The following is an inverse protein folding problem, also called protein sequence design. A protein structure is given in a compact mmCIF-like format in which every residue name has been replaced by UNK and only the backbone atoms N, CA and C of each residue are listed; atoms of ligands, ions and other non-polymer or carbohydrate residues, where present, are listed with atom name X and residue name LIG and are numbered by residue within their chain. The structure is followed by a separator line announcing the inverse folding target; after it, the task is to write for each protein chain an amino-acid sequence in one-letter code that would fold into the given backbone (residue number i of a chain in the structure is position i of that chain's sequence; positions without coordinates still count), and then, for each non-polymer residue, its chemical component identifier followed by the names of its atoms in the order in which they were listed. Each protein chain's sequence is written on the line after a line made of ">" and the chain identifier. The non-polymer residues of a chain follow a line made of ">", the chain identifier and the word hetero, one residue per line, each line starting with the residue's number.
data_IF_224508491397
#
_entry.id   IF_224508491397
#
_cell.length_a   1.000
_cell.length_b   1.000
_cell.length_c   1.000
_cell.angle_alpha   90.00
_cell.angle_beta   90.00
_cell.angle_gamma   90.00
#
_symmetry.space_group_name_H-M   'P 1'
#
loop_
_entity.id
_entity.type
_entity.pdbx_description
1 polymer ?
#
# COMPACT_ATOMS: atom_id res chain seq x y z
N UNK A 1 -94.11 -9.62 0.98
CA UNK A 1 -93.31 -8.94 -0.62
C UNK A 1 -92.64 -7.68 0.22
N UNK A 2 -91.13 -7.81 0.67
CA UNK A 2 -90.49 -7.00 1.33
C UNK A 2 -89.17 -6.65 0.93
N UNK A 3 -89.22 -5.07 1.93
CA UNK A 3 -87.43 -4.25 0.83
C UNK A 3 -87.81 -3.48 -0.30
N UNK A 4 -87.83 -2.76 0.23
CA UNK A 4 -87.36 -1.11 -0.68
C UNK A 4 -85.79 -0.98 -0.48
N UNK A 5 -84.53 -1.68 -1.02
CA UNK A 5 -83.41 -1.14 -0.50
C UNK A 5 -83.10 0.11 -1.16
N UNK A 6 -82.82 0.72 -0.29
CA UNK A 6 -82.45 2.33 -0.07
C UNK A 6 -81.08 2.12 -1.74
N UNK A 7 -81.28 3.07 -2.40
CA UNK A 7 -80.29 3.09 -3.48
C UNK A 7 -79.05 4.04 -2.38
N UNK A 8 -77.89 3.00 -2.68
CA UNK A 8 -76.80 3.42 -1.90
C UNK A 8 -76.26 4.84 -1.95
N UNK A 9 -75.90 5.17 -0.90
CA UNK A 9 -75.25 6.41 -0.74
C UNK A 9 -74.09 5.85 -0.44
N UNK A 10 -73.28 5.14 -1.45
CA UNK A 10 -71.97 5.28 -1.85
C UNK A 10 -71.50 6.70 -2.03
N UNK A 11 -71.23 7.50 -0.68
CA UNK A 11 -70.09 8.32 -1.01
C UNK A 11 -69.02 7.70 -1.80
N UNK A 12 -68.41 7.88 -2.78
CA UNK A 12 -67.56 7.75 -3.31
C UNK A 12 -66.19 8.75 -2.59
N UNK A 13 -65.63 8.08 -1.72
CA UNK A 13 -64.53 8.47 -1.05
C UNK A 13 -63.61 8.79 -2.08
N UNK A 14 -62.92 9.28 -2.90
CA UNK A 14 -62.03 9.77 -3.67
C UNK A 14 -61.02 9.23 -3.10
N UNK A 15 -59.79 8.84 -3.33
CA UNK A 15 -58.57 8.55 -2.20
C UNK A 15 -57.97 9.72 -3.30
N UNK A 16 -56.91 10.34 -2.36
CA UNK A 16 -56.64 11.67 -3.37
C UNK A 16 -55.27 10.34 -4.03
N UNK A 17 -54.66 10.93 -5.04
CA UNK A 17 -53.43 10.73 -5.69
C UNK A 17 -52.26 11.16 -5.03
N UNK A 18 -51.38 10.29 -5.19
CA UNK A 18 -50.14 10.23 -4.63
C UNK A 18 -49.66 11.97 -4.93
N UNK A 19 -48.73 12.41 -4.26
CA UNK A 19 -48.86 14.54 -4.83
C UNK A 19 -50.04 14.93 -4.24
N UNK A 20 -51.10 15.13 -3.88
CA UNK A 20 -52.02 15.47 -3.47
C UNK A 20 -52.76 14.85 -1.77
N UNK A 21 -53.44 15.68 -1.22
CA UNK A 21 -54.06 15.11 0.17
C UNK A 21 -55.47 15.85 0.86
N UNK A 22 -56.07 15.21 1.01
CA UNK A 22 -57.58 15.87 1.28
C UNK A 22 -57.86 15.57 2.73
N UNK A 23 -58.03 17.25 3.87
CA UNK A 23 -57.53 16.92 5.42
C UNK A 23 -58.80 16.18 5.67
N UNK A 24 -60.31 16.01 4.89
CA UNK A 24 -61.35 15.93 5.51
C UNK A 24 -61.56 14.44 4.50
N UNK A 25 -61.57 13.01 4.93
CA UNK A 25 -62.44 11.75 4.07
C UNK A 25 -63.59 12.33 3.49
N UNK A 26 -64.16 13.17 3.60
CA UNK A 26 -66.09 13.39 3.07
C UNK A 26 -65.43 14.65 2.10
N UNK A 27 -64.12 15.26 2.14
CA UNK A 27 -63.75 16.13 0.54
C UNK A 27 -63.77 15.61 -0.08
N UNK A 28 -64.72 16.06 -1.52
CA UNK A 28 -64.29 16.07 -2.99
C UNK A 28 -63.36 16.02 -3.71
N UNK A 29 -62.34 17.10 -3.08
CA UNK A 29 -61.31 17.66 -3.95
C UNK A 29 -59.87 17.38 -3.17
N UNK A 30 -58.48 16.93 -3.92
CA UNK A 30 -57.61 16.55 -3.39
C UNK A 30 -57.09 18.32 -3.91
N UNK A 31 -56.17 18.72 -2.75
CA UNK A 31 -55.40 19.79 -2.73
C UNK A 31 -53.81 19.34 -2.80
N UNK A 32 -53.35 20.03 -4.02
CA UNK A 32 -51.70 19.76 -4.40
C UNK A 32 -50.63 19.65 -2.87
N UNK A 33 -49.80 19.00 -2.39
CA UNK A 33 -48.76 19.13 -1.89
C UNK A 33 -47.78 20.60 -2.33
N UNK A 34 -48.07 21.58 -1.30
CA UNK A 34 -47.10 22.82 -1.58
C UNK A 34 -45.56 22.24 -2.03
N UNK A 35 -44.63 23.14 -2.78
CA UNK A 35 -43.22 22.91 -2.50
C UNK A 35 -42.86 22.97 -1.51
N UNK A 36 -41.70 21.71 -1.10
CA UNK A 36 -41.03 21.70 0.24
C UNK A 36 -41.87 20.27 1.15
N UNK A 37 -42.87 19.71 0.20
CA UNK A 37 -43.90 18.68 0.53
C UNK A 37 -43.93 17.63 -0.33
N UNK A 38 -44.57 16.29 0.12
CA UNK A 38 -45.23 15.27 -0.47
C UNK A 38 -46.04 14.21 0.12
N UNK A 39 -46.64 13.60 -0.87
CA UNK A 39 -47.86 12.58 -0.23
C UNK A 39 -48.05 11.28 -1.09
N UNK A 40 -47.87 10.27 -0.44
CA UNK A 40 -48.38 8.93 -0.84
C UNK A 40 -49.64 9.31 -1.31
N UNK A 41 -49.98 8.05 -1.87
CA UNK A 41 -51.59 8.06 -2.24
C UNK A 41 -52.41 7.90 -0.95
N UNK A 42 -53.73 8.36 -1.00
CA UNK A 42 -54.94 8.40 0.44
C UNK A 42 -53.99 9.45 1.46
N UNK A 43 -53.46 10.11 2.11
CA UNK A 43 -52.76 10.83 2.52
C UNK A 43 -53.90 12.00 2.41
N UNK A 44 -53.47 12.23 4.29
CA UNK A 44 -55.13 13.51 4.51
C UNK A 44 -54.22 14.59 5.17
N UNK A 45 -52.56 14.69 5.18
CA UNK A 45 -51.65 15.78 5.18
C UNK A 45 -50.82 15.55 4.25
N UNK A 46 -50.18 16.41 3.72
CA UNK A 46 -48.55 16.48 3.30
C UNK A 46 -47.31 16.31 4.40
N UNK A 47 -46.63 15.49 3.79
CA UNK A 47 -45.15 15.28 4.41
C UNK A 47 -44.07 15.99 4.21
N UNK A 48 -43.33 16.86 4.92
CA UNK A 48 -42.58 17.65 4.85
C UNK A 48 -41.22 17.37 4.12
N UNK A 49 -40.59 17.40 3.27
CA UNK A 49 -39.06 16.99 2.98
C UNK A 49 -38.39 16.81 3.87
N UNK A 50 -37.51 15.57 4.18
CA UNK A 50 -36.77 15.97 5.40
C UNK A 50 -35.57 16.32 4.59
N UNK A 51 -34.43 16.36 5.75
CA UNK A 51 -32.74 16.92 5.20
C UNK A 51 -32.73 16.67 4.51
N UNK A 52 -31.50 16.97 3.22
CA UNK A 52 -31.45 16.59 2.16
C UNK A 52 -32.01 16.13 0.93
N UNK A 53 -33.29 16.55 1.33
CA UNK A 53 -34.12 15.46 0.14
C UNK A 53 -34.99 17.19 -0.01
N UNK A 54 -35.77 17.45 -1.31
CA UNK A 54 -36.55 18.79 -1.57
C UNK A 54 -37.29 18.20 -2.22
N UNK A 55 -38.33 19.25 -2.78
CA UNK A 55 -39.85 19.46 -3.34
C UNK A 55 -39.89 20.78 -4.10
N UNK A 56 -39.55 20.50 -5.40
CA UNK A 56 -39.68 22.32 -6.27
C UNK A 56 -40.66 22.92 -6.42
N UNK A 57 -41.72 21.47 -6.70
CA UNK A 57 -42.80 22.07 -7.29
C UNK A 57 -43.98 21.00 -6.78
N UNK A 58 -45.33 22.21 -6.58
CA UNK A 58 -46.21 21.47 -5.95
C UNK A 58 -46.78 19.95 -6.85
N UNK A 59 -47.53 19.26 -5.87
CA UNK A 59 -48.23 18.27 -6.72
C UNK A 59 -46.99 16.88 -6.40
N UNK A 60 -45.88 17.04 -5.90
CA UNK A 60 -44.93 15.99 -5.94
C UNK A 60 -45.57 14.81 -5.17
N UNK A 61 -45.51 13.36 -5.62
CA UNK A 61 -45.51 12.47 -4.65
C UNK A 61 -44.04 11.93 -4.19
N UNK A 62 -43.37 12.73 -4.16
CA UNK A 62 -41.93 11.57 -3.20
C UNK A 62 -41.08 13.45 -3.45
N UNK A 63 -40.64 13.41 -2.51
CA UNK A 63 -38.97 14.05 -2.14
C UNK A 63 -37.69 13.71 -2.90
N UNK A 64 -37.16 14.50 -3.89
CA UNK A 64 -35.71 13.91 -4.37
C UNK A 64 -35.04 14.57 -3.53
N UNK A 65 -33.95 13.74 -3.70
CA UNK A 65 -33.04 14.30 -3.21
C UNK A 65 -31.89 15.25 -3.48
N UNK A 66 -31.18 16.00 -2.82
CA UNK A 66 -30.30 16.72 -3.53
C UNK A 66 -29.08 15.82 -3.77
N UNK A 67 -28.18 16.29 -5.19
CA UNK A 67 -27.28 16.06 -6.02
C UNK A 67 -25.94 16.37 -5.45
N UNK A 68 -24.42 15.40 -5.68
CA UNK A 68 -23.86 15.60 -5.19
C UNK A 68 -23.17 17.12 -5.08
N UNK A 69 -22.22 17.86 -3.75
CA UNK A 69 -22.33 19.33 -4.22
C UNK A 69 -23.04 20.30 -4.20
N UNK A 70 -24.16 19.76 -3.60
CA UNK A 70 -25.18 20.65 -3.05
C UNK A 70 -25.85 19.86 -1.34
N UNK A 71 -26.71 21.09 -0.84
CA UNK A 71 -27.33 20.65 0.08
C UNK A 71 -28.99 21.10 0.09
N UNK A 72 -29.56 20.82 0.89
CA UNK A 72 -30.99 20.84 1.28
C UNK A 72 -31.23 22.55 1.31
N UNK A 73 -31.80 23.13 0.73
CA UNK A 73 -31.71 24.97 1.27
C UNK A 73 -32.35 25.00 2.29
N UNK A 74 -33.15 24.34 3.60
CA UNK A 74 -33.99 24.14 4.88
C UNK A 74 -33.68 22.30 4.92
N UNK A 75 -33.50 22.57 6.54
CA UNK A 75 -33.51 21.05 7.22
C UNK A 75 -34.93 20.03 6.97
N UNK A 76 -35.87 21.48 6.89
CA UNK A 76 -37.62 20.81 6.74
C UNK A 76 -38.16 21.38 5.90
N UNK A 77 -38.88 20.74 5.00
CA UNK A 77 -39.45 21.19 3.47
C UNK A 77 -38.55 22.47 2.98
N UNK A 78 -37.71 21.73 2.29
CA UNK A 78 -36.57 22.49 1.56
C UNK A 78 -37.49 22.32 -0.13
N UNK A 79 -37.49 23.23 -0.33
CA UNK A 79 -37.74 23.49 -2.24
C UNK A 79 -36.91 23.15 -3.02
N UNK A 80 -35.69 24.12 -2.24
CA UNK A 80 -34.56 23.72 -3.42
C UNK A 80 -33.25 23.12 -3.04
N UNK A 81 -32.15 22.96 -3.64
CA UNK A 81 -31.00 22.83 -3.43
C UNK A 81 -29.80 23.77 -3.46
N UNK A 82 -29.36 23.87 -2.12
CA UNK A 82 -28.13 25.08 -2.43
C UNK A 82 -27.00 24.91 -2.79
N UNK A 83 -26.11 24.92 -3.55
CA UNK A 83 -24.62 24.46 -4.28
C UNK A 83 -23.87 24.93 -3.09
N UNK A 84 -22.91 23.92 -2.46
CA UNK A 84 -21.63 23.97 -1.82
C UNK A 84 -20.57 25.20 -2.31
N UNK A 85 -20.47 26.20 -1.11
CA UNK A 85 -19.14 26.82 -1.63
C UNK A 85 -17.93 26.35 -1.33
N UNK A 86 -17.09 26.87 -2.77
CA UNK A 86 -15.33 26.53 -2.67
C UNK A 86 -15.02 26.74 -1.73
N UNK A 87 -13.80 26.10 -1.18
CA UNK A 87 -13.79 24.60 -1.22
C UNK A 87 -13.96 23.34 -1.11
N UNK A 88 -15.75 23.50 -0.35
CA UNK A 88 -16.97 22.27 0.27
C UNK A 88 -17.31 22.22 -0.84
N UNK A 89 -17.50 20.63 -0.51
CA UNK A 89 -18.47 19.54 -1.46
C UNK A 89 -19.37 19.06 -0.35
N UNK A 90 -20.35 17.75 -1.11
CA UNK A 90 -21.44 16.95 -0.31
C UNK A 90 -21.31 15.96 -0.64
N UNK A 91 -21.84 14.55 -0.37
CA UNK A 91 -23.00 13.54 -1.18
C UNK A 91 -24.07 14.11 -1.76
N UNK A 92 -24.58 13.00 -2.19
CA UNK A 92 -25.75 13.17 -2.78
C UNK A 92 -26.82 12.82 -1.34
N UNK A 93 -28.08 13.48 -1.04
CA UNK A 93 -29.05 13.71 -0.16
C UNK A 93 -28.16 14.21 1.32
N UNK A 94 -27.04 15.02 1.27
CA UNK A 94 -26.01 15.43 2.43
C UNK A 94 -27.21 16.70 2.98
N UNK A 95 -26.60 16.85 4.66
CA UNK A 95 -27.69 17.64 5.25
C UNK A 95 -26.21 18.91 5.32
N UNK A 96 -25.37 18.83 4.66
CA UNK A 96 -24.23 19.96 5.22
C UNK A 96 -22.60 19.54 3.61
N UNK A 97 -22.15 21.23 3.92
CA UNK A 97 -20.87 20.67 2.97
C UNK A 97 -20.16 20.39 3.90
N UNK A 98 -19.70 19.53 4.08
CA UNK A 98 -18.60 18.77 4.70
C UNK A 98 -16.72 18.43 3.72
N UNK A 99 -17.54 17.72 2.77
CA UNK A 99 -16.10 17.23 1.76
C UNK A 99 -15.37 18.09 1.47
N UNK A 100 -14.02 17.96 1.49
CA UNK A 100 -13.10 18.97 0.28
C UNK A 100 -13.49 18.60 -0.73
N UNK A 101 -13.20 19.87 -2.10
CA UNK A 101 -13.23 19.01 -3.36
C UNK A 101 -11.71 18.59 -3.47
N UNK A 102 -11.14 18.36 -4.74
CA UNK A 102 -10.19 18.06 -5.25
C UNK A 102 -8.88 19.19 -5.08
N UNK A 103 -7.82 18.36 -4.62
CA UNK A 103 -6.86 19.46 -4.24
C UNK A 103 -7.17 20.51 -2.97
N UNK A 104 -7.82 19.58 -2.15
CA UNK A 104 -7.83 20.61 -0.75
C UNK A 104 -7.81 19.33 0.37
N UNK A 105 -7.60 19.28 1.32
CA UNK A 105 -8.19 18.23 2.26
C UNK A 105 -8.51 18.83 3.42
N UNK A 106 -9.31 18.14 4.60
CA UNK A 106 -9.49 19.24 5.70
C UNK A 106 -9.14 18.55 6.77
N UNK A 107 -8.73 19.86 7.72
CA UNK A 107 -7.90 19.48 8.19
C UNK A 107 -8.71 19.23 9.79
N UNK A 108 -7.73 19.36 11.09
CA UNK A 108 -8.18 18.73 12.63
C UNK A 108 -9.27 19.88 13.13
N UNK A 109 -9.57 21.07 12.30
CA UNK A 109 -9.56 21.89 13.29
C UNK A 109 -11.68 22.00 12.14
N UNK A 110 -11.57 21.08 10.87
CA UNK A 110 -12.92 20.84 9.55
C UNK A 110 -12.32 21.79 8.74
N UNK A 111 -11.55 22.46 8.90
CA UNK A 111 -11.56 23.43 7.53
C UNK A 111 -10.60 23.14 6.68
N UNK A 112 -11.15 23.32 5.22
CA UNK A 112 -10.42 22.57 4.35
C UNK A 112 -9.23 23.68 3.87
N UNK A 113 -8.18 23.28 3.92
CA UNK A 113 -6.55 23.69 3.43
C UNK A 113 -6.53 23.22 2.21
N UNK A 114 -5.23 24.31 1.26
CA UNK A 114 -4.86 23.58 0.23
C UNK A 114 -4.04 22.44 0.68
N UNK A 115 -3.80 21.62 -0.51
CA UNK A 115 -3.16 20.50 -0.45
C UNK A 115 -1.71 20.57 -0.48
N UNK A 116 -0.85 20.12 0.26
CA UNK A 116 0.23 19.80 0.75
C UNK A 116 0.74 19.83 -0.85
N UNK A 117 2.31 20.12 -0.80
CA UNK A 117 3.06 19.53 -2.02
C UNK A 117 3.63 18.28 -1.99
N UNK A 118 3.77 17.42 -2.75
CA UNK A 118 4.08 15.81 -2.70
C UNK A 118 3.03 15.12 -2.42
N UNK A 119 1.70 15.67 -2.41
CA UNK A 119 0.81 14.63 -1.91
C UNK A 119 -0.71 14.65 -2.96
N UNK A 120 -0.92 13.33 -2.96
CA UNK A 120 -1.98 13.15 -3.94
C UNK A 120 -3.50 13.46 -2.94
N UNK A 121 -4.15 14.51 -3.21
CA UNK A 121 -5.67 15.10 -2.45
C UNK A 121 -6.87 14.63 -3.36
N UNK A 122 -7.46 13.62 -3.19
CA UNK A 122 -8.44 13.56 -4.01
C UNK A 122 -9.87 13.52 -3.32
N UNK A 123 -11.05 14.28 -3.77
CA UNK A 123 -11.75 14.86 -2.97
C UNK A 123 -12.40 14.10 -1.61
N UNK A 124 -12.61 14.54 -0.72
CA UNK A 124 -12.89 13.87 0.59
C UNK A 124 -11.16 13.49 1.27
N UNK A 125 -9.91 13.79 0.97
CA UNK A 125 -9.08 13.75 1.38
C UNK A 125 -8.86 14.25 2.87
N UNK A 126 -8.84 13.91 3.69
CA UNK A 126 -8.69 14.22 4.99
C UNK A 126 -6.92 13.97 5.79
N UNK A 127 -6.57 14.84 6.54
CA UNK A 127 -5.32 15.13 7.24
C UNK A 127 -4.72 13.58 7.33
N UNK A 128 -5.47 12.58 8.32
CA UNK A 128 -5.27 11.17 8.45
C UNK A 128 -4.86 10.56 7.04
N UNK A 129 -5.69 10.50 5.89
CA UNK A 129 -5.54 10.24 5.15
C UNK A 129 -4.91 10.20 3.86
N UNK A 130 -4.19 11.64 3.85
CA UNK A 130 -3.21 11.77 2.72
C UNK A 130 -2.36 11.07 1.95
N UNK A 131 -2.35 11.00 0.78
CA UNK A 131 -1.79 10.15 -0.33
C UNK A 131 -0.44 10.86 -0.23
N UNK A 132 0.51 10.08 0.28
CA UNK A 132 2.29 11.00 0.29
C UNK A 132 2.94 10.31 -1.03
N UNK A 133 2.96 11.05 -1.91
CA UNK A 133 4.11 10.57 -3.39
C UNK A 133 5.14 9.92 -2.40
N UNK A 134 5.70 9.00 -3.73
CA UNK A 134 6.97 7.84 -3.50
C UNK A 134 7.71 9.41 -3.36
N UNK A 135 8.55 8.26 -2.26
CA UNK A 135 10.00 9.49 -2.44
C UNK A 135 9.89 10.41 -1.23
N UNK A 136 8.37 10.58 -0.65
CA UNK A 136 8.17 11.25 0.41
C UNK A 136 7.77 10.65 1.63
N UNK A 137 7.75 11.53 2.68
CA UNK A 137 7.52 10.82 4.44
C UNK A 137 7.01 12.04 4.97
N UNK A 138 6.23 11.97 6.03
CA UNK A 138 5.99 12.38 6.95
C UNK A 138 6.05 11.93 8.50
N UNK A 139 6.20 12.64 9.41
CA UNK A 139 6.36 11.97 10.65
C UNK A 139 5.22 11.36 11.47
N UNK A 140 3.90 11.75 11.61
CA UNK A 140 2.82 10.85 11.39
C UNK A 140 1.69 11.36 10.57
N UNK A 141 0.64 10.59 10.89
CA UNK A 141 -0.73 10.83 9.94
C UNK A 141 -1.55 12.35 10.25
N UNK A 142 -0.85 13.52 11.65
CA UNK A 142 -1.41 14.27 11.71
C UNK A 142 -0.44 15.38 11.27
N UNK A 143 0.32 15.10 10.88
CA UNK A 143 1.80 16.04 10.61
C UNK A 143 1.01 16.73 8.55
N UNK A 144 1.16 18.16 8.32
CA UNK A 144 1.13 18.37 7.23
C UNK A 144 2.36 18.70 6.47
N UNK A 145 3.52 18.49 7.17
CA UNK A 145 4.59 18.81 6.89
C UNK A 145 4.88 17.65 6.00
N UNK A 146 5.64 17.68 4.60
CA UNK A 146 6.07 16.17 3.50
C UNK A 146 7.31 16.85 3.35
N UNK A 147 8.32 15.84 3.85
CA UNK A 147 9.72 15.98 3.69
C UNK A 147 10.05 14.87 2.54
N UNK A 148 11.28 15.45 2.01
CA UNK A 148 11.81 14.38 0.57
C UNK A 148 13.01 13.81 1.75
N UNK A 149 12.85 12.21 1.16
CA UNK A 149 13.75 11.01 1.63
C UNK A 149 15.54 11.60 1.47
N UNK A 150 15.99 12.23 2.14
CA UNK A 150 17.66 12.54 1.77
C UNK A 150 18.10 11.53 1.17
N UNK A 151 18.41 10.03 1.39
CA UNK A 151 19.57 9.73 1.11
C UNK A 151 19.12 8.38 -0.33
N UNK A 152 17.81 8.09 -0.31
CA UNK A 152 17.52 7.41 -1.68
C UNK A 152 15.64 7.92 -1.28
N UNK A 153 15.49 8.02 -2.79
CA UNK A 153 13.79 8.26 -2.67
C UNK A 153 13.13 7.17 -2.85
N UNK A 154 14.10 6.21 -3.06
CA UNK A 154 12.87 4.79 -2.75
C UNK A 154 12.82 3.91 -2.06
N UNK A 155 13.75 4.81 -0.94
CA UNK A 155 13.13 4.12 0.58
C UNK A 155 12.04 4.58 1.51
N UNK A 156 11.60 5.78 1.12
CA UNK A 156 10.07 5.58 1.04
C UNK A 156 8.67 6.01 -0.14
N UNK A 157 8.26 4.68 0.52
CA UNK A 157 7.21 4.26 -0.13
C UNK A 157 5.74 5.23 -0.65
N UNK A 158 6.03 5.93 0.38
CA UNK A 158 4.72 7.16 0.69
C UNK A 158 3.66 6.42 0.73
N UNK A 159 2.59 6.83 0.75
CA UNK A 159 0.67 6.32 0.60
C UNK A 159 0.25 7.22 2.31
N UNK A 160 -0.83 6.57 2.58
CA UNK A 160 -2.03 6.87 3.07
C UNK A 160 -2.17 6.33 4.77
N UNK A 161 -0.91 5.69 4.85
CA UNK A 161 -0.41 5.06 6.29
C UNK A 161 0.40 5.60 6.89
N UNK A 162 0.82 4.73 8.43
CA UNK A 162 1.61 5.58 8.98
C UNK A 162 2.94 4.55 8.85
N UNK A 163 3.18 3.58 7.78
CA UNK A 163 4.14 3.19 7.61
C UNK A 163 4.72 3.70 6.23
N UNK A 164 5.30 5.30 6.06
CA UNK A 164 5.86 5.56 4.51
C UNK A 164 6.93 4.82 4.46
N UNK A 165 7.67 3.50 4.80
CA UNK A 165 8.91 3.36 4.83
C UNK A 165 8.71 2.15 4.17
N UNK A 166 10.00 1.79 3.13
CA UNK A 166 9.73 0.30 2.26
C UNK A 166 10.71 -0.71 2.78
N UNK A 167 10.51 -2.03 2.64
CA UNK A 167 11.09 -2.47 3.32
C UNK A 167 11.08 -2.96 4.62
N UNK A 168 12.54 -3.46 4.65
CA UNK A 168 13.26 -3.42 6.26
C UNK A 168 13.89 -1.67 6.63
N UNK A 169 13.17 -0.75 6.25
CA UNK A 169 13.61 0.84 6.33
C UNK A 169 12.80 1.62 7.87
N UNK A 170 13.13 2.18 8.50
CA UNK A 170 12.15 2.89 9.72
C UNK A 170 13.05 4.37 9.93
N UNK A 171 12.12 4.66 11.06
CA UNK A 171 12.72 6.26 11.29
C UNK A 171 12.18 7.02 10.56
N UNK A 172 12.91 8.36 10.71
CA UNK A 172 13.04 9.33 10.49
C UNK A 172 13.08 9.57 9.04
N UNK A 173 13.05 9.81 8.05
CA UNK A 173 12.81 9.62 6.40
C UNK A 173 12.98 8.66 5.99
N UNK A 174 12.79 7.35 6.61
CA UNK A 174 13.46 6.02 6.07
C UNK A 174 14.43 5.87 5.95
N UNK A 175 15.67 6.31 7.17
CA UNK A 175 17.19 6.26 6.86
C UNK A 175 17.57 5.34 7.77
N UNK A 176 17.04 4.51 8.67
CA UNK A 176 17.58 3.47 9.14
C UNK A 176 16.94 2.15 8.51
N UNK A 177 17.06 1.07 9.38
CA UNK A 177 17.51 -0.25 8.87
C UNK A 177 16.86 -0.96 9.88
N UNK A 178 15.97 -1.84 10.16
CA UNK A 178 15.31 -2.66 10.74
C UNK A 178 16.84 -3.79 11.54
N UNK A 179 16.66 -4.19 12.44
CA UNK A 179 17.59 -5.21 13.20
C UNK A 179 17.97 -6.42 12.28
N UNK A 180 18.99 -6.52 11.93
CA UNK A 180 19.63 -7.61 11.16
C UNK A 180 19.89 -7.33 10.08
N UNK A 181 19.37 -5.78 8.97
CA UNK A 181 19.50 -5.54 8.23
C UNK A 181 20.69 -4.60 8.28
N UNK A 182 21.46 -3.73 7.00
CA UNK A 182 22.71 -2.69 7.03
C UNK A 182 22.16 -1.73 5.52
N UNK A 183 22.61 -1.16 5.23
CA UNK A 183 22.89 -0.56 3.97
C UNK A 183 23.67 -0.13 3.71
N UNK A 184 23.87 -0.44 2.40
CA UNK A 184 25.90 -0.22 1.84
C UNK A 184 25.51 1.20 1.51
N UNK A 185 26.85 1.59 1.04
CA UNK A 185 26.81 3.25 0.78
C UNK A 185 26.01 2.92 -0.87
N UNK A 186 24.97 3.68 -1.17
CA UNK A 186 24.71 3.82 -2.68
C UNK A 186 23.30 3.16 -2.85
N UNK A 187 23.24 1.74 -1.98
CA UNK A 187 22.22 1.03 -2.30
C UNK A 187 20.67 1.67 -1.48
N UNK A 188 19.72 1.41 -2.48
CA UNK A 188 18.19 2.00 -2.53
C UNK A 188 17.63 1.51 -1.55
N UNK A 189 17.44 0.40 -0.90
CA UNK A 189 16.72 -0.49 0.05
C UNK A 189 18.01 -1.26 1.22
N UNK A 190 17.32 -1.66 2.57
CA UNK A 190 18.25 -2.08 3.84
C UNK A 190 18.50 -3.67 2.73
N UNK A 191 19.63 -4.24 3.02
CA UNK A 191 19.87 -5.52 2.62
C UNK A 191 20.15 -6.45 4.51
N UNK A 192 19.93 -7.80 4.13
CA UNK A 192 20.23 -8.47 5.43
C UNK A 192 21.79 -8.54 5.79
N UNK A 193 21.89 -8.62 7.17
CA UNK A 193 23.57 -8.71 7.29
C UNK A 193 23.90 -10.84 6.84
N UNK A 194 22.98 -11.41 6.81
CA UNK A 194 23.29 -12.95 6.71
C UNK A 194 23.96 -12.46 4.57
N UNK A 195 23.79 -11.55 4.16
CA UNK A 195 24.74 -11.77 3.19
C UNK A 195 26.78 -11.66 3.22
N UNK A 196 26.77 -12.17 4.67
CA UNK A 196 28.39 -12.80 5.25
C UNK A 196 28.94 -13.30 4.34
N UNK A 197 29.52 -12.49 3.02
CA UNK A 197 30.14 -13.44 2.66
C UNK A 197 30.20 -14.64 1.99
N UNK A 198 28.95 -15.08 0.78
CA UNK A 198 29.45 -15.93 -0.13
C UNK A 198 30.31 -15.95 -0.95
N UNK A 199 31.94 -15.67 -0.19
CA UNK A 199 32.74 -15.94 -1.09
C UNK A 199 32.50 -17.52 -1.62
N UNK A 200 31.33 -17.69 -2.89
CA UNK A 200 31.18 -18.99 -3.41
C UNK A 200 32.29 -20.06 -3.36
N UNK A 201 32.09 -20.94 -2.56
CA UNK A 201 33.04 -21.85 -2.14
C UNK A 201 34.34 -22.58 -3.44
N UNK A 202 33.15 -22.12 -4.68
CA UNK A 202 33.94 -22.55 -5.92
C UNK A 202 35.39 -21.68 -6.22
N UNK A 203 35.24 -19.94 -5.94
CA UNK A 203 36.61 -19.25 -5.81
C UNK A 203 37.26 -19.13 -4.89
N UNK A 204 37.05 -19.84 -3.16
CA UNK A 204 37.99 -19.98 -2.41
C UNK A 204 38.87 -21.66 -2.99
N UNK A 205 37.96 -22.55 -3.48
CA UNK A 205 38.38 -23.73 -4.59
C UNK A 205 39.35 -23.54 -5.57
N UNK A 206 39.12 -22.26 -6.21
CA UNK A 206 40.13 -21.88 -7.65
C UNK A 206 40.97 -20.99 -7.46
N UNK A 207 41.14 -20.24 -6.15
CA UNK A 207 42.33 -19.22 -5.58
C UNK A 207 43.17 -20.19 -5.07
N UNK A 208 42.85 -21.98 -3.79
CA UNK A 208 43.49 -22.34 -3.65
C UNK A 208 44.32 -23.59 -5.02
N UNK A 209 43.54 -24.32 -5.91
CA UNK A 209 43.94 -25.02 -6.74
C UNK A 209 45.17 -24.21 -7.68
N UNK A 210 44.99 -22.72 -8.14
CA UNK A 210 45.52 -21.81 -8.52
C UNK A 210 47.57 -21.69 -7.69
N UNK A 211 47.10 -21.34 -6.69
CA UNK A 211 48.35 -21.66 -5.83
C UNK A 211 48.90 -22.37 -5.92
N UNK A 212 47.94 -23.96 -5.87
CA UNK A 212 48.93 -25.44 -5.73
C UNK A 212 49.79 -25.36 -6.99
N UNK A 213 49.04 -24.91 -8.03
CA UNK A 213 49.68 -25.13 -9.39
C UNK A 213 50.90 -24.34 -9.36
N UNK A 214 50.91 -22.85 -9.30
CA UNK A 214 52.29 -22.80 -9.34
C UNK A 214 53.09 -22.69 -8.13
N UNK A 215 53.32 -23.28 -7.31
CA UNK A 215 53.67 -23.56 -5.85
C UNK A 215 54.64 -25.11 -7.05
N UNK A 216 53.61 -25.75 -7.68
CA UNK A 216 54.02 -27.40 -8.06
C UNK A 216 54.81 -26.72 -9.36
N UNK A 217 54.86 -25.83 -10.30
CA UNK A 217 55.49 -25.12 -11.50
C UNK A 217 56.73 -24.78 -10.99
N UNK A 218 56.46 -24.38 -10.15
CA UNK A 218 57.84 -23.62 -9.57
C UNK A 218 58.92 -24.35 -9.04
N UNK A 219 58.46 -25.52 -8.16
CA UNK A 219 59.26 -26.35 -7.95
C UNK A 219 60.08 -27.45 -8.93
N UNK A 220 58.66 -27.69 -10.37
CA UNK A 220 59.53 -28.14 -11.44
C UNK A 220 60.58 -27.44 -12.15
N UNK A 221 60.17 -25.83 -12.22
CA UNK A 221 61.41 -25.42 -12.61
C UNK A 221 62.74 -24.69 -12.17
N UNK A 222 62.27 -25.03 -10.59
CA UNK A 222 63.43 -25.30 -9.76
C UNK A 222 64.41 -26.58 -9.74
N UNK A 223 63.56 -27.46 -10.11
CA UNK A 223 64.07 -29.13 -10.45
C UNK A 223 64.86 -29.03 -11.98
N UNK A 224 64.39 -28.50 -12.72
CA UNK A 224 64.63 -28.66 -14.26
C UNK A 224 65.76 -27.62 -14.48
N UNK A 225 65.63 -26.52 -13.94
CA UNK A 225 67.18 -25.48 -13.26
C UNK A 225 68.25 -25.99 -12.80
N UNK A 226 68.11 -27.11 -11.36
CA UNK A 226 69.05 -27.55 -10.61
C UNK A 226 69.50 -28.94 -11.81
N UNK A 227 68.67 -29.61 -12.54
CA UNK A 227 69.49 -30.46 -13.51
C UNK A 227 70.30 -30.26 -14.33
N UNK A 228 70.16 -28.55 -14.94
CA UNK A 228 70.75 -27.78 -16.21
C UNK A 228 72.42 -27.01 -15.72
N UNK A 229 71.99 -26.94 -14.41
CA UNK A 229 73.39 -26.47 -13.58
C UNK A 229 74.20 -27.39 -12.67
N UNK A 230 73.85 -28.55 -12.40
CA UNK A 230 74.27 -29.59 -11.67
C UNK A 230 74.14 -30.72 -12.21
N UNK A 231 74.67 -30.86 -13.32
CA UNK A 231 74.48 -32.71 -13.79
C UNK A 231 75.12 -33.72 -13.37
N UNK A 232 76.57 -33.49 -13.16
CA UNK A 232 77.29 -34.67 -11.97
C UNK A 232 76.72 -34.80 -10.80
N UNK A 233 76.00 -33.70 -9.96
CA UNK A 233 75.64 -34.26 -8.62
C UNK A 233 74.24 -35.06 -8.55
N UNK A 234 73.64 -34.72 -9.59
CA UNK A 234 72.33 -35.31 -9.67
C UNK A 234 72.31 -36.77 -10.18
N UNK A 235 73.52 -37.13 -11.40
CA UNK A 235 73.68 -38.65 -11.46
C UNK A 235 74.22 -39.51 -10.14
N UNK A 236 75.21 -38.81 -9.38
CA UNK A 236 75.83 -39.36 -8.25
C UNK A 236 74.85 -39.46 -6.93
N UNK A 237 73.87 -38.69 -7.23
CA UNK A 237 72.74 -38.87 -5.61
C UNK A 237 71.70 -40.01 -6.21
N UNK A 238 71.42 -39.83 -7.88
CA UNK A 238 70.72 -40.86 -8.52
C UNK A 238 70.84 -42.89 -8.02
N UNK A 239 72.48 -42.45 -8.48
CA UNK A 239 73.54 -43.83 -8.36
C UNK A 239 73.29 -44.54 -6.96
N UNK A 240 73.38 -43.31 -6.08
CA UNK A 240 73.46 -43.80 -4.62
C UNK A 240 71.99 -43.77 -3.93
N UNK A 241 71.25 -43.56 -4.45
CA UNK A 241 69.40 -43.67 -3.86
C UNK A 241 69.07 -45.74 -4.47
N UNK A 242 69.82 -45.34 -5.71
CA UNK A 242 69.02 -46.54 -6.66
C UNK A 242 70.31 -48.05 -5.82
N UNK A 243 71.20 -47.71 -5.10
CA UNK A 243 72.01 -48.87 -4.13
C UNK A 243 71.02 -48.92 -2.70
N UNK A 244 70.83 -47.84 -2.66
CA UNK A 244 70.02 -47.60 -0.94
C UNK A 244 68.47 -48.31 -1.02
N UNK A 245 68.04 -48.48 -2.36
CA UNK A 245 66.64 -48.86 -2.39
C UNK A 245 67.01 -50.40 -2.59
N UNK A 246 67.81 -50.84 -3.40
CA UNK A 246 68.51 -52.41 -3.30
C UNK A 246 68.94 -52.86 -2.69
N UNK A 247 69.78 -51.94 -1.31
CA UNK A 247 69.68 -52.72 0.17
C UNK A 247 69.10 -52.59 1.28
N UNK A 248 68.08 -51.70 0.99
CA UNK A 248 66.63 -51.78 1.79
C UNK A 248 65.66 -52.73 1.81
N UNK A 249 65.35 -53.19 0.08
CA UNK A 249 64.38 -54.29 -0.46
C UNK A 249 65.36 -55.66 0.68
N UNK A 250 67.02 -55.51 0.05
CA UNK A 250 67.64 -56.72 0.76
C UNK A 250 67.46 -56.92 2.37
N UNK A 251 67.60 -55.69 3.18
CA UNK A 251 67.31 -55.71 4.60
C UNK A 251 66.34 -55.98 4.72
N UNK A 252 65.04 -56.01 4.07
CA UNK A 252 64.12 -56.40 4.39
C UNK A 252 63.85 -57.62 4.30
N UNK A 253 64.15 -58.00 2.93
CA UNK A 253 64.32 -60.07 2.83
C UNK A 253 64.98 -60.25 3.90
N UNK A 254 66.15 -59.97 4.22
CA UNK A 254 67.07 -60.73 5.67
C UNK A 254 66.19 -60.45 6.92
N UNK A 255 65.31 -59.19 6.92
CA UNK A 255 64.44 -59.22 8.19
C UNK A 255 63.07 -60.05 8.54
N UNK A 256 62.73 -60.27 7.60
CA UNK A 256 61.55 -61.26 7.30
C UNK A 256 62.07 -62.94 7.42
N UNK A 257 63.16 -63.14 7.14
CA UNK A 257 64.40 -64.83 7.60
C UNK A 257 63.85 -64.92 8.91
N UNK A 258 64.47 -63.83 9.40
CA UNK A 258 64.75 -63.34 11.01
C UNK A 258 63.62 -64.14 11.94
N UNK A 259 62.83 -63.73 11.01
CA UNK A 259 61.29 -63.69 12.23
C UNK A 259 60.17 -65.25 11.70
N UNK A 260 61.20 -66.15 11.32
CA UNK A 260 60.28 -67.27 10.80
C UNK A 260 61.39 -68.62 11.33
N UNK A 261 62.19 -68.24 12.04
CA UNK A 261 63.01 -69.18 12.93
C UNK A 261 62.61 -69.02 14.53
#
# INVERSE_FOLDING_TARGET
>A
RDGTGVSSGAVFCSICPAGKYQENPDDYFCTNCPAGKSSLEGKTSCTACVSGRFAALAGLSECSMCESGKKASKSLAAEKCDKCEVPLSSRAGATNCSICIANNFLDTDGECKACPKNVHCKSGTVLMNMDVHTGYWRVDTQSTTISECTHTKASCKGGNGSSYCRGQSHGPYCAACDEGYWRAFGAETCQSCDKRMDIDANIALISIAAGVAVCVFARVLVFQCMRQYYPAIIAACEDKMGAYKIWYVELKAKLKIMVVF
#
